data_IF_337175755571
#
_entry.id   IF_337175755571
#
_cell.length_a   1.000
_cell.length_b   1.000
_cell.length_c   1.000
_cell.angle_alpha   90.00
_cell.angle_beta   90.00
_cell.angle_gamma   90.00
#
_symmetry.space_group_name_H-M   'P 1'
#
loop_
_entity.id
_entity.type
_entity.pdbx_description
1 polymer ?
#
# COMPACT_ATOMS: atom_id res chain seq x y z
N UNK A 1 16.59 -78.70 47.54
CA UNK A 1 17.03 -79.49 47.07
C UNK A 1 17.67 -79.97 45.63
N UNK A 2 19.08 -79.85 45.39
CA UNK A 2 19.15 -79.53 44.00
C UNK A 2 19.57 -80.74 43.26
N UNK A 3 19.64 -80.75 41.84
CA UNK A 3 20.36 -81.53 41.17
C UNK A 3 19.08 -83.06 40.84
N UNK A 4 19.88 -83.44 39.69
CA UNK A 4 20.72 -83.77 38.17
C UNK A 4 19.73 -84.15 37.38
N UNK A 5 20.42 -84.59 36.05
CA UNK A 5 20.54 -85.33 35.07
C UNK A 5 19.52 -84.70 33.47
N UNK A 6 20.44 -84.31 32.70
CA UNK A 6 21.39 -84.60 31.59
C UNK A 6 20.36 -86.39 30.83
N UNK A 7 19.93 -85.73 29.70
CA UNK A 7 21.00 -86.43 28.14
C UNK A 7 21.41 -86.32 26.88
N UNK A 8 21.73 -86.32 26.03
CA UNK A 8 22.19 -85.30 25.31
C UNK A 8 21.97 -86.20 23.72
N UNK A 9 22.28 -85.04 23.00
CA UNK A 9 23.09 -85.43 21.57
C UNK A 9 21.89 -85.86 20.46
N UNK A 10 21.68 -85.04 19.23
CA UNK A 10 21.63 -85.34 18.05
C UNK A 10 20.95 -84.94 16.76
N UNK A 11 22.11 -83.81 16.40
CA UNK A 11 22.34 -83.52 15.05
C UNK A 11 22.55 -83.76 14.10
N UNK A 12 22.50 -84.52 12.75
CA UNK A 12 22.58 -83.33 12.24
C UNK A 12 22.34 -83.05 11.03
N UNK A 13 22.53 -81.82 10.01
CA UNK A 13 22.51 -81.11 8.93
C UNK A 13 21.52 -81.56 7.63
N UNK A 14 21.30 -80.88 7.21
CA UNK A 14 21.37 -79.60 6.18
C UNK A 14 20.80 -79.41 4.75
N UNK A 15 20.06 -78.72 4.46
CA UNK A 15 19.45 -78.03 3.29
C UNK A 15 18.73 -78.95 2.52
N UNK A 16 17.75 -77.41 1.94
CA UNK A 16 17.44 -77.12 0.45
C UNK A 16 16.41 -76.05 0.97
N UNK A 17 16.75 -74.45 0.74
CA UNK A 17 15.90 -74.18 -0.16
C UNK A 17 14.84 -73.74 -0.93
N UNK A 18 14.15 -72.66 -0.31
CA UNK A 18 13.35 -71.60 -1.84
C UNK A 18 12.41 -71.86 -2.00
N UNK A 19 11.41 -70.62 -2.17
CA UNK A 19 10.30 -70.41 -2.48
C UNK A 19 8.58 -69.69 -2.21
N UNK A 20 8.94 -68.96 -1.28
CA UNK A 20 7.73 -67.95 -1.22
C UNK A 20 6.25 -67.95 -2.24
N UNK A 21 5.41 -67.70 -1.92
CA UNK A 21 4.37 -67.51 -2.89
C UNK A 21 3.37 -66.52 -1.54
N UNK A 22 3.11 -65.35 -1.51
CA UNK A 22 2.50 -64.31 -0.47
C UNK A 22 0.84 -64.49 -0.84
N UNK A 23 0.35 -64.23 0.26
CA UNK A 23 -1.60 -64.28 0.18
C UNK A 23 -1.81 -62.70 0.23
N UNK A 24 -2.66 -61.81 -0.56
CA UNK A 24 -2.69 -60.86 -0.71
C UNK A 24 -4.06 -60.45 0.25
N UNK A 25 -3.74 -59.00 0.90
CA UNK A 25 -5.02 -58.47 1.69
C UNK A 25 -5.84 -57.41 0.81
N UNK A 26 -6.72 -57.25 0.73
CA UNK A 26 -7.25 -56.53 -0.27
C UNK A 26 -7.84 -55.18 0.59
N UNK A 27 -7.26 -54.55 -0.19
CA UNK A 27 -6.97 -52.90 0.66
C UNK A 27 -8.68 -52.55 0.56
N UNK A 28 -9.34 -51.84 2.26
CA UNK A 28 -10.43 -51.69 2.04
C UNK A 28 -10.56 -49.77 1.31
N UNK A 29 -11.39 -49.92 0.26
CA UNK A 29 -11.49 -48.69 -0.63
C UNK A 29 -12.42 -47.41 -0.02
N UNK A 30 -11.78 -46.71 0.82
CA UNK A 30 -12.28 -45.32 1.36
C UNK A 30 -13.04 -44.39 0.31
N UNK A 31 -13.87 -44.47 0.10
CA UNK A 31 -15.07 -44.27 -0.92
C UNK A 31 -14.89 -42.35 -0.47
N UNK A 32 -14.00 -42.05 -1.63
CA UNK A 32 -14.00 -40.39 -1.00
C UNK A 32 -15.26 -39.88 -2.04
N UNK A 33 -16.10 -39.27 -1.34
CA UNK A 33 -17.40 -38.74 -2.04
C UNK A 33 -16.34 -37.54 -2.55
N UNK A 34 -16.36 -36.98 -3.55
CA UNK A 34 -15.78 -36.07 -4.46
C UNK A 34 -17.16 -35.08 -4.00
N UNK A 35 -16.85 -34.15 -3.11
CA UNK A 35 -17.69 -33.10 -2.81
C UNK A 35 -17.13 -32.09 -4.21
N UNK A 36 -18.01 -31.89 -5.08
CA UNK A 36 -17.76 -30.91 -6.25
C UNK A 36 -18.01 -29.70 -6.17
N UNK A 37 -18.66 -29.65 -4.57
CA UNK A 37 -18.46 -27.57 -4.05
C UNK A 37 -17.56 -27.30 -3.10
N UNK A 38 -16.37 -27.25 -3.87
CA UNK A 38 -14.63 -26.41 -3.76
C UNK A 38 -15.81 -24.57 -3.77
N UNK A 39 -15.26 -23.89 -2.49
CA UNK A 39 -15.90 -22.72 -2.66
C UNK A 39 -14.59 -21.75 -3.95
N UNK A 40 -14.65 -21.41 -5.09
CA UNK A 40 -13.98 -20.66 -5.62
C UNK A 40 -12.89 -19.83 -5.16
N UNK A 41 -11.86 -19.99 -5.32
CA UNK A 41 -10.43 -19.07 -4.59
C UNK A 41 -10.96 -17.71 -4.16
N UNK A 42 -11.03 -17.22 -3.15
CA UNK A 42 -11.25 -15.72 -3.38
C UNK A 42 -10.33 -14.71 -4.17
N UNK A 43 -9.83 -15.37 -4.61
CA UNK A 43 -8.58 -14.68 -6.00
C UNK A 43 -9.61 -14.72 -7.31
N UNK A 44 -10.79 -15.20 -7.41
CA UNK A 44 -11.17 -15.31 -8.62
C UNK A 44 -12.22 -14.20 -8.58
N UNK A 45 -12.50 -13.68 -7.03
CA UNK A 45 -14.12 -13.17 -6.82
C UNK A 45 -13.66 -11.56 -6.44
N UNK A 46 -12.73 -11.01 -6.98
CA UNK A 46 -12.02 -9.79 -7.58
C UNK A 46 -13.48 -9.26 -8.35
N UNK A 47 -14.55 -9.62 -8.00
CA UNK A 47 -15.48 -8.95 -8.43
C UNK A 47 -15.21 -7.41 -9.05
N UNK A 48 -15.04 -6.98 -10.21
CA UNK A 48 -14.74 -5.69 -11.43
C UNK A 48 -15.83 -4.62 -10.45
N UNK A 49 -15.22 -3.92 -9.17
CA UNK A 49 -15.90 -3.10 -8.26
C UNK A 49 -16.69 -2.06 -9.57
N UNK A 50 -17.76 -1.92 -9.43
CA UNK A 50 -18.55 -1.26 -10.82
C UNK A 50 -18.24 -0.12 -10.08
N UNK A 51 -17.78 0.97 -10.86
CA UNK A 51 -17.33 2.42 -10.42
C UNK A 51 -18.31 3.20 -10.82
N UNK A 52 -18.36 3.76 -9.21
CA UNK A 52 -19.35 4.58 -8.38
C UNK A 52 -20.02 5.85 -9.74
N UNK A 53 -20.59 6.57 -9.90
CA UNK A 53 -20.85 7.59 -10.60
C UNK A 53 -20.12 8.92 -10.71
N UNK A 54 -19.91 9.28 -9.28
CA UNK A 54 -18.75 10.14 -9.12
C UNK A 54 -17.34 9.91 -9.84
N UNK A 55 -16.72 8.97 -9.95
CA UNK A 55 -15.66 8.47 -10.49
C UNK A 55 -15.99 8.35 -12.04
N UNK A 56 -16.98 7.91 -12.57
CA UNK A 56 -17.15 8.21 -13.97
C UNK A 56 -17.24 9.32 -14.57
N UNK A 57 -18.01 10.31 -13.88
CA UNK A 57 -17.71 12.05 -14.02
C UNK A 57 -16.45 12.25 -13.73
N UNK A 58 -15.76 12.15 -12.55
CA UNK A 58 -14.78 11.99 -12.76
C UNK A 58 -13.15 11.98 -13.86
N UNK A 59 -13.93 11.16 -14.13
CA UNK A 59 -12.67 10.55 -15.25
C UNK A 59 -13.20 11.10 -17.07
N UNK A 60 -14.46 11.46 -17.02
CA UNK A 60 -14.76 12.15 -18.49
C UNK A 60 -14.48 13.25 -18.39
N UNK A 61 -14.75 13.82 -17.00
CA UNK A 61 -14.39 15.56 -17.00
C UNK A 61 -13.20 15.70 -17.29
N UNK A 62 -12.36 14.88 -16.53
CA UNK A 62 -10.78 15.07 -16.34
C UNK A 62 -10.15 14.70 -17.78
N UNK A 63 -10.79 13.79 -18.72
CA UNK A 63 -10.30 13.27 -19.72
C UNK A 63 -10.56 14.65 -21.06
N UNK A 64 -11.75 14.73 -20.71
CA UNK A 64 -12.31 16.27 -21.47
C UNK A 64 -11.48 17.36 -21.43
N UNK A 65 -10.89 17.55 -19.71
CA UNK A 65 -10.50 18.87 -20.10
C UNK A 65 -9.03 18.69 -20.15
N UNK A 66 -8.12 17.48 -20.24
CA UNK A 66 -6.80 17.11 -20.41
C UNK A 66 -6.80 17.37 -21.79
N UNK A 67 -7.67 16.95 -22.91
CA UNK A 67 -7.62 17.29 -24.64
C UNK A 67 -7.90 18.52 -25.12
N UNK A 68 -8.43 19.78 -24.04
CA UNK A 68 -9.16 21.20 -24.39
C UNK A 68 -7.42 21.31 -24.97
N UNK A 69 -6.49 21.71 -24.41
CA UNK A 69 -5.38 22.44 -24.66
C UNK A 69 -4.40 21.76 -25.58
N UNK A 70 -4.81 20.63 -26.39
CA UNK A 70 -4.33 19.69 -27.71
C UNK A 70 -5.81 20.58 -28.84
N UNK A 71 -6.70 21.16 -28.68
CA UNK A 71 -7.91 21.33 -29.64
C UNK A 71 -7.57 23.06 -29.73
N UNK A 72 -7.52 23.34 -28.60
CA UNK A 72 -7.99 24.88 -28.82
C UNK A 72 -6.59 25.73 -28.73
N UNK A 73 -5.70 26.08 -29.67
CA UNK A 73 -4.75 27.68 -29.65
C UNK A 73 -4.51 28.06 -28.28
N UNK A 74 -4.00 28.19 -27.46
CA UNK A 74 -3.97 29.41 -26.46
C UNK A 74 -2.95 30.49 -26.66
N UNK A 75 -3.68 31.65 -27.21
CA UNK A 75 -2.80 32.62 -27.43
C UNK A 75 -1.46 33.28 -26.55
N UNK A 76 0.06 32.83 -27.00
CA UNK A 76 0.75 33.41 -26.24
C UNK A 76 1.68 31.93 -25.07
N UNK A 77 0.66 30.84 -25.12
CA UNK A 77 1.79 29.83 -24.94
C UNK A 77 2.46 28.80 -25.61
N UNK A 78 3.61 28.79 -25.69
CA UNK A 78 4.45 27.30 -26.35
C UNK A 78 3.40 26.34 -26.50
N UNK A 79 4.08 25.06 -26.88
CA UNK A 79 3.55 23.97 -27.06
C UNK A 79 4.19 22.80 -25.97
N UNK A 80 5.30 22.87 -25.12
CA UNK A 80 5.20 22.61 -23.89
C UNK A 80 4.67 23.14 -22.75
N UNK A 81 4.27 24.38 -22.73
CA UNK A 81 2.86 24.88 -21.85
C UNK A 81 1.95 24.56 -22.06
N UNK A 82 1.39 24.30 -23.14
CA UNK A 82 -0.34 23.54 -23.25
C UNK A 82 0.08 22.47 -22.62
N UNK A 83 0.89 21.51 -22.80
CA UNK A 83 0.62 19.79 -22.50
C UNK A 83 0.75 19.91 -20.63
N UNK A 84 1.69 21.25 -20.50
CA UNK A 84 1.80 20.84 -19.04
C UNK A 84 0.45 21.64 -18.46
N UNK A 85 -0.77 22.39 -19.45
CA UNK A 85 -2.22 22.95 -18.53
C UNK A 85 -2.43 21.92 -19.02
N UNK A 86 -2.49 21.09 -19.65
CA UNK A 86 -3.18 20.08 -19.90
C UNK A 86 -3.54 19.00 -18.95
N UNK A 87 -2.07 18.55 -18.45
CA UNK A 87 -1.94 18.26 -16.93
C UNK A 87 -2.24 18.42 -16.04
N UNK A 88 -2.51 19.84 -15.38
CA UNK A 88 -2.50 20.22 -14.54
C UNK A 88 -3.98 20.73 -14.47
N UNK A 89 -4.84 20.57 -15.68
CA UNK A 89 -6.14 21.09 -15.45
C UNK A 89 -6.71 19.23 -15.25
N UNK A 90 -6.18 18.21 -15.57
CA UNK A 90 -6.56 16.74 -15.30
C UNK A 90 -6.15 16.11 -13.63
N UNK A 91 -4.93 17.24 -12.88
CA UNK A 91 -4.90 17.03 -11.77
C UNK A 91 -5.94 17.29 -11.01
N UNK A 92 -6.59 18.55 -11.05
CA UNK A 92 -7.40 19.84 -10.46
C UNK A 92 -9.36 18.83 -10.68
N UNK A 93 -8.80 18.38 -11.11
CA UNK A 93 -10.32 17.08 -11.43
C UNK A 93 -10.34 16.28 -10.99
N UNK A 94 -9.16 15.15 -10.67
CA UNK A 94 -8.74 14.39 -9.88
C UNK A 94 -8.95 14.47 -8.59
N UNK A 95 -8.08 16.06 -7.74
CA UNK A 95 -7.55 16.00 -6.72
C UNK A 95 -9.52 16.17 -6.00
N UNK A 96 -9.93 16.89 -7.10
CA UNK A 96 -11.24 17.27 -6.76
C UNK A 96 -12.30 16.31 -6.18
N UNK A 97 -12.47 15.55 -7.30
CA UNK A 97 -13.46 14.45 -7.83
C UNK A 97 -12.55 12.91 -7.36
N UNK A 98 -11.98 12.94 -6.67
CA UNK A 98 -11.32 11.64 -6.58
C UNK A 98 -11.97 10.45 -6.89
N UNK A 99 -11.51 10.25 -8.57
CA UNK A 99 -11.63 9.03 -8.97
C UNK A 99 -11.25 8.18 -8.76
N UNK A 100 -9.56 8.56 -8.73
CA UNK A 100 -8.70 7.59 -7.82
C UNK A 100 -7.81 7.57 -6.55
N UNK A 101 -7.36 7.32 -5.85
CA UNK A 101 -6.93 7.79 -5.05
C UNK A 101 -5.48 9.15 -4.79
N UNK A 102 -4.99 9.59 -4.07
CA UNK A 102 -4.77 11.12 -4.34
C UNK A 102 -3.21 10.80 -4.56
N UNK A 103 -2.91 9.54 -3.81
CA UNK A 103 -1.19 8.98 -4.04
C UNK A 103 -1.54 8.50 -5.81
N UNK A 104 -2.44 7.93 -6.26
CA UNK A 104 -2.56 7.77 -7.64
C UNK A 104 -2.46 8.33 -8.48
N UNK A 105 -2.91 9.95 -8.70
CA UNK A 105 -3.14 11.06 -9.06
C UNK A 105 -1.86 11.86 -8.98
N UNK A 106 -1.05 12.14 -7.99
CA UNK A 106 -0.08 12.69 -8.17
C UNK A 106 1.44 11.71 -8.65
N UNK A 107 1.10 10.57 -8.60
CA UNK A 107 2.41 9.29 -9.85
C UNK A 107 1.78 9.93 -10.79
N UNK A 108 0.70 9.62 -11.66
CA UNK A 108 -0.28 10.10 -12.48
C UNK A 108 0.32 11.31 -13.16
N UNK A 109 0.49 12.49 -12.44
CA UNK A 109 0.97 13.63 -12.94
C UNK A 109 2.49 13.66 -13.58
N UNK A 110 3.02 12.99 -12.38
CA UNK A 110 4.76 12.83 -12.89
C UNK A 110 5.01 12.16 -14.29
N UNK A 111 4.11 10.71 -13.91
CA UNK A 111 4.02 10.17 -15.07
C UNK A 111 3.75 10.71 -16.49
N UNK A 112 2.58 11.43 -16.54
CA UNK A 112 2.43 12.59 -17.64
C UNK A 112 3.53 13.61 -18.26
N UNK A 113 4.01 13.90 -16.88
CA UNK A 113 4.88 15.12 -17.17
C UNK A 113 6.26 14.50 -17.42
N UNK A 114 6.54 13.28 -17.66
CA UNK A 114 7.71 12.48 -18.41
C UNK A 114 7.51 11.91 -19.57
N UNK A 115 5.96 11.86 -19.67
CA UNK A 115 5.82 11.12 -20.91
C UNK A 115 5.54 11.95 -22.08
N UNK A 116 4.98 13.54 -21.68
CA UNK A 116 4.78 14.68 -22.70
C UNK A 116 5.57 15.77 -22.55
N UNK A 117 5.84 15.88 -21.81
CA UNK A 117 6.78 17.00 -21.68
C UNK A 117 8.28 16.96 -21.38
N UNK A 118 8.67 16.10 -20.87
CA UNK A 118 10.06 15.41 -20.52
C UNK A 118 11.12 15.46 -22.07
N UNK A 119 12.53 15.37 -22.05
CA UNK A 119 12.94 15.07 -23.24
C UNK A 119 13.04 13.99 -23.81
N UNK A 120 12.63 12.98 -23.26
CA UNK A 120 12.15 11.48 -23.47
C UNK A 120 11.01 11.40 -23.86
N UNK A 121 10.58 12.47 -23.77
CA UNK A 121 8.56 12.51 -24.34
C UNK A 121 8.71 11.79 -25.41
N UNK A 122 7.29 10.89 -25.25
CA UNK A 122 6.77 9.78 -26.92
C UNK A 122 6.24 10.72 -28.04
N UNK A 123 6.37 11.47 -27.72
CA UNK A 123 6.11 12.98 -29.00
C UNK A 123 7.05 14.06 -28.26
N UNK A 124 7.99 14.58 -29.99
CA UNK A 124 8.40 16.08 -29.20
C UNK A 124 7.86 17.18 -28.83
N UNK A 125 8.35 17.27 -27.25
CA UNK A 125 7.56 18.12 -26.77
C UNK A 125 7.74 19.23 -27.16
N UNK A 126 8.50 19.92 -27.99
CA UNK A 126 8.78 21.49 -28.51
C UNK A 126 7.90 21.82 -30.09
N UNK A 127 7.25 20.82 -30.69
CA UNK A 127 6.94 20.64 -31.23
C UNK A 127 7.87 21.35 -33.01
N UNK A 128 9.09 20.83 -32.37
CA UNK A 128 9.88 20.94 -33.82
C UNK A 128 10.71 22.48 -33.23
N UNK A 129 10.46 23.16 -32.42
CA UNK A 129 11.24 24.77 -32.61
C UNK A 129 12.26 24.06 -31.37
N UNK A 130 13.47 24.56 -32.03
CA UNK A 130 15.18 24.47 -31.21
C UNK A 130 15.11 25.33 -30.57
N UNK A 131 14.62 26.62 -30.51
CA UNK A 131 14.44 27.72 -29.54
C UNK A 131 13.96 26.87 -28.43
N UNK A 132 12.96 26.11 -27.86
CA UNK A 132 12.24 25.67 -26.68
C UNK A 132 13.12 24.36 -26.15
N UNK A 133 14.60 24.16 -27.22
CA UNK A 133 15.15 22.95 -26.11
C UNK A 133 15.53 22.70 -24.89
N UNK A 134 15.38 24.11 -24.34
CA UNK A 134 16.56 24.51 -23.15
C UNK A 134 15.61 24.72 -21.82
N UNK A 135 13.69 24.68 -22.47
CA UNK A 135 12.70 24.35 -21.08
C UNK A 135 12.45 23.47 -21.17
N UNK A 136 12.67 22.54 -21.79
CA UNK A 136 12.72 20.89 -21.81
C UNK A 136 13.08 19.91 -20.57
N UNK A 137 12.82 19.68 -19.57
CA UNK A 137 13.74 19.43 -18.67
C UNK A 137 14.16 17.33 -19.03
N UNK A 138 15.01 16.98 -18.20
CA UNK A 138 15.21 15.74 -18.27
C UNK A 138 14.23 15.03 -17.68
N UNK A 139 13.77 13.41 -17.76
CA UNK A 139 12.97 12.73 -17.02
C UNK A 139 13.14 12.34 -15.27
N UNK A 140 14.25 12.27 -14.99
CA UNK A 140 15.27 12.52 -14.08
C UNK A 140 14.59 13.92 -13.16
N UNK A 141 14.46 15.11 -13.14
CA UNK A 141 14.61 15.96 -12.77
C UNK A 141 12.75 16.21 -12.59
N UNK A 142 11.57 15.48 -12.98
CA UNK A 142 10.51 15.29 -12.47
C UNK A 142 10.63 14.35 -11.57
N UNK A 143 11.03 13.22 -11.36
CA UNK A 143 11.25 12.16 -10.58
C UNK A 143 12.01 13.09 -9.33
N UNK A 144 12.62 14.17 -9.49
CA UNK A 144 13.05 14.71 -8.23
C UNK A 144 12.77 15.40 -7.39
N UNK A 145 11.49 15.78 -7.86
CA UNK A 145 9.90 16.06 -7.40
C UNK A 145 9.94 15.03 -6.14
N UNK A 146 9.86 14.03 -6.05
CA UNK A 146 9.37 12.88 -4.90
C UNK A 146 10.75 12.91 -3.75
N UNK A 147 11.48 13.63 -3.88
CA UNK A 147 12.57 13.70 -2.97
C UNK A 147 13.12 14.99 -2.80
N UNK A 148 11.91 15.52 -2.49
CA UNK A 148 12.05 17.65 -2.02
C UNK A 148 12.21 17.15 -0.36
N UNK A 149 13.47 17.98 -0.27
CA UNK A 149 13.84 18.03 0.94
C UNK A 149 12.62 18.43 2.67
N UNK A 150 11.94 19.03 1.56
CA UNK A 150 10.51 19.01 2.69
C UNK A 150 9.70 17.55 3.14
N UNK A 151 9.17 17.11 1.76
CA UNK A 151 8.62 15.93 2.07
C UNK A 151 9.94 14.88 2.93
N UNK A 152 11.16 14.89 2.63
CA UNK A 152 11.73 13.81 3.53
C UNK A 152 12.20 14.50 4.59
N UNK A 153 11.92 15.91 4.92
CA UNK A 153 11.58 16.45 6.62
C UNK A 153 10.05 15.89 7.32
N UNK A 154 8.61 15.63 6.54
CA UNK A 154 8.00 15.07 6.92
C UNK A 154 8.13 13.52 6.92
N UNK A 155 8.90 13.10 6.30
CA UNK A 155 9.01 11.83 6.44
C UNK A 155 9.80 11.24 7.98
N UNK A 156 10.59 11.92 7.73
CA UNK A 156 11.48 11.70 9.25
C UNK A 156 10.74 12.24 10.87
N UNK A 157 9.78 13.37 10.61
CA UNK A 157 8.44 13.74 11.46
C UNK A 157 7.47 12.41 11.75
N UNK A 158 7.06 12.36 10.72
CA UNK A 158 6.66 10.91 10.59
C UNK A 158 6.80 9.62 11.24
N UNK A 159 8.26 9.31 10.70
CA UNK A 159 9.02 8.10 11.67
C UNK A 159 9.06 7.94 13.38
N UNK A 160 9.56 9.99 13.71
CA UNK A 160 9.74 9.96 14.75
C UNK A 160 8.82 10.02 16.02
N UNK A 161 7.48 10.56 15.52
CA UNK A 161 5.55 10.45 15.85
C UNK A 161 5.67 9.19 15.69
N UNK A 162 5.38 7.89 15.09
CA UNK A 162 5.05 7.24 15.22
C UNK A 162 5.99 6.03 16.31
N UNK A 163 7.44 6.58 15.91
CA UNK A 163 8.17 5.78 17.38
C UNK A 163 7.90 6.27 18.44
N UNK A 164 7.55 7.69 18.70
CA UNK A 164 6.78 8.27 20.08
C UNK A 164 5.53 7.52 20.37
N UNK A 165 4.48 7.29 19.47
CA UNK A 165 2.90 6.28 19.78
C UNK A 165 3.70 4.70 20.22
N UNK A 166 4.94 4.04 19.53
CA UNK A 166 4.73 2.70 19.57
C UNK A 166 5.45 2.70 21.02
N UNK A 167 6.38 3.44 21.93
CA UNK A 167 6.62 3.17 22.96
C UNK A 167 5.79 4.27 23.99
N UNK A 168 4.59 4.22 23.59
CA UNK A 168 3.75 5.43 24.81
C UNK A 168 4.24 6.51 25.27
N UNK A 169 5.46 7.06 24.69
CA UNK A 169 5.65 8.25 25.49
C UNK A 169 4.89 9.95 25.20
N UNK A 170 3.95 9.48 23.89
CA UNK A 170 2.71 10.09 23.50
C UNK A 170 1.91 10.20 25.14
N UNK A 171 1.69 9.21 24.69
CA UNK A 171 0.48 8.94 26.46
C UNK A 171 1.16 9.19 28.29
N UNK A 172 2.51 9.05 27.99
CA UNK A 172 3.03 8.69 29.28
C UNK A 172 3.29 10.74 29.26
N UNK A 173 4.07 11.59 28.52
CA UNK A 173 3.37 12.71 27.91
C UNK A 173 2.05 13.58 28.64
N UNK A 174 1.15 12.72 27.87
CA UNK A 174 -0.18 13.26 28.41
C UNK A 174 -0.65 13.47 29.66
N UNK A 175 -0.64 12.54 30.03
CA UNK A 175 -0.87 11.62 31.45
C UNK A 175 0.25 12.85 32.77
N UNK A 176 1.56 13.36 32.30
CA UNK A 176 2.22 14.03 33.14
C UNK A 176 1.88 15.42 32.96
N UNK A 177 1.39 15.76 31.72
CA UNK A 177 1.12 17.25 31.71
C UNK A 177 -0.60 17.17 32.22
N UNK A 178 -1.08 16.44 31.95
CA UNK A 178 -2.27 16.41 33.06
C UNK A 178 -2.84 16.56 34.66
N UNK A 179 -1.14 16.37 35.26
CA UNK A 179 -1.38 16.11 36.54
C UNK A 179 -1.81 17.64 36.99
N UNK A 180 -0.99 18.84 36.85
CA UNK A 180 -1.36 19.87 37.20
C UNK A 180 -3.18 20.40 37.01
N UNK A 181 -3.71 19.92 36.23
CA UNK A 181 -5.39 20.46 36.42
C UNK A 181 -6.24 19.91 37.36
N UNK A 182 -6.60 20.46 38.28
CA UNK A 182 -7.69 19.92 39.22
C UNK A 182 -8.83 19.34 38.64
N UNK A 183 -9.34 18.68 39.71
CA UNK A 183 -10.59 17.60 39.74
C UNK A 183 -11.72 18.06 39.21
N UNK A 184 -11.78 19.19 38.67
CA UNK A 184 -13.24 19.86 38.43
C UNK A 184 -13.53 19.53 36.47
N UNK A 185 -14.53 19.32 36.42
CA UNK A 185 -14.63 18.67 34.44
C UNK A 185 -14.35 19.49 33.58
N UNK A 186 -14.45 20.84 33.95
CA UNK A 186 -14.19 22.27 32.99
C UNK A 186 -12.29 22.10 32.96
N UNK A 187 -11.93 21.67 33.70
CA UNK A 187 -10.32 22.37 34.16
C UNK A 187 -9.95 21.09 33.45
N UNK A 188 -10.71 19.81 33.88
CA UNK A 188 -9.98 18.43 33.16
C UNK A 188 -9.83 18.53 31.56
N UNK A 189 -11.41 19.34 31.35
CA UNK A 189 -11.42 19.03 29.68
C UNK A 189 -10.35 20.02 28.85
N UNK A 190 -10.29 21.36 29.60
CA UNK A 190 -9.06 22.54 29.34
C UNK A 190 -8.16 21.98 28.87
N UNK A 191 -7.30 21.31 30.36
CA UNK A 191 -6.25 20.64 29.78
C UNK A 191 -5.79 19.70 28.86
N UNK A 192 -7.27 18.74 28.86
CA UNK A 192 -6.93 18.27 27.51
C UNK A 192 -7.50 18.73 26.29
N UNK A 193 -7.89 19.44 26.19
CA UNK A 193 -7.99 20.51 25.12
C UNK A 193 -6.35 21.07 24.52
N UNK A 194 -5.87 21.67 25.99
CA UNK A 194 -4.42 22.38 25.51
C UNK A 194 -3.71 21.10 24.84
N UNK A 195 -3.51 19.67 25.63
CA UNK A 195 -2.26 18.99 25.40
C UNK A 195 -3.09 18.49 23.89
N UNK A 196 -4.14 18.41 23.40
CA UNK A 196 -4.25 18.40 22.36
C UNK A 196 -3.82 19.07 21.06
N UNK A 197 -3.89 20.48 21.50
CA UNK A 197 -3.31 21.55 21.02
C UNK A 197 -1.81 20.86 20.79
N UNK A 198 -1.03 21.14 21.34
CA UNK A 198 0.68 21.04 21.32
C UNK A 198 1.00 19.62 21.03
N UNK A 199 0.24 18.77 21.21
CA UNK A 199 0.16 17.53 20.52
C UNK A 199 0.08 17.07 18.89
N UNK A 200 -0.92 17.99 18.81
CA UNK A 200 -1.47 18.35 17.39
C UNK A 200 -0.26 19.06 16.31
N UNK A 201 0.41 20.33 17.34
CA UNK A 201 1.60 20.56 16.14
C UNK A 201 2.93 19.63 16.05
N UNK A 202 2.94 18.44 16.75
CA UNK A 202 4.25 17.86 16.65
C UNK A 202 3.49 16.29 16.25
N UNK A 203 2.75 15.99 15.87
CA UNK A 203 1.85 14.83 15.86
C UNK A 203 0.85 15.05 14.54
N UNK A 204 0.62 14.08 13.32
CA UNK A 204 0.20 14.25 12.52
C UNK A 204 -1.50 14.28 12.97
N UNK A 205 -2.41 15.56 12.19
CA UNK A 205 -3.76 15.83 12.67
C UNK A 205 -4.51 13.80 13.08
N UNK A 206 -3.96 12.90 12.17
CA UNK A 206 -4.75 11.91 12.01
C UNK A 206 -4.53 11.08 13.26
N UNK A 207 -2.90 11.15 14.29
CA UNK A 207 -2.59 10.15 14.84
C UNK A 207 -2.88 10.84 16.39
N UNK A 208 -2.73 12.32 16.41
CA UNK A 208 -3.71 13.34 17.37
C UNK A 208 -5.06 12.91 17.97
N UNK A 209 -6.05 12.54 17.11
CA UNK A 209 -7.30 12.29 16.92
C UNK A 209 -7.71 10.90 17.02
N UNK A 210 -6.86 9.71 17.48
CA UNK A 210 -6.36 8.30 17.54
C UNK A 210 -5.85 8.53 19.06
N UNK A 211 -5.21 9.12 19.52
CA UNK A 211 -4.86 8.99 20.79
C UNK A 211 -5.95 10.05 21.97
N UNK A 212 -6.87 10.87 21.23
CA UNK A 212 -8.04 11.40 21.93
C UNK A 212 -8.99 10.54 22.35
N UNK A 213 -9.31 9.58 21.07
CA UNK A 213 -10.13 8.39 21.33
C UNK A 213 -9.43 7.56 22.07
N UNK A 214 -8.48 7.29 22.29
CA UNK A 214 -7.96 6.36 23.55
C UNK A 214 -7.77 6.89 24.92
N UNK A 215 -7.81 7.96 24.81
CA UNK A 215 -7.68 9.06 26.59
C UNK A 215 -9.57 8.89 27.13
N UNK A 216 -10.24 9.76 26.03
CA UNK A 216 -11.64 9.70 26.12
C UNK A 216 -12.41 8.75 26.27
#
# INVERSE_FOLDING_TARGET
>A
MSADAADSAGNPSSATAGTTAATATTPRQVRRRRSTNAPKPPVLQQAIKKLSPKQIVGFVLGLVLFLVPFIVDVPGLAEPGERMLAIFLLAIVFWVLEPIPLTATAVLVILLEVLLVSNGAIVDPTGGDAALADTVLPAADYFAALANPVIILFLGGFMIAHGAEKYGMDRNLASVMLKPFPSSARMTVLGLMLITALLSMFMSNTATTATMFAVV
#
